data_IF_621202362538
#
_entry.id   IF_621202362538
#
_cell.length_a   1.000
_cell.length_b   1.000
_cell.length_c   1.000
_cell.angle_alpha   90.00
_cell.angle_beta   90.00
_cell.angle_gamma   90.00
#
_symmetry.space_group_name_H-M   'P 1'
#
loop_
_entity.id
_entity.type
_entity.pdbx_description
1 polymer ?
#
# COMPACT_ATOMS: atom_id res chain seq x y z
N UNK A 1 -5.15 0.67 -6.39
CA UNK A 1 -4.63 1.38 -7.94
C UNK A 1 -5.68 1.12 -9.33
N UNK A 2 -6.05 2.61 -9.53
CA UNK A 2 -7.01 2.70 -10.54
C UNK A 2 -6.71 4.23 -10.85
N UNK A 3 -6.13 3.63 -12.84
CA UNK A 3 -5.93 4.99 -13.64
C UNK A 3 -6.71 4.76 -14.21
N UNK A 4 -7.29 5.75 -15.35
CA UNK A 4 -8.60 5.57 -16.64
C UNK A 4 -7.36 6.72 -17.20
N UNK A 5 -7.19 6.59 -18.30
CA UNK A 5 -6.58 7.89 -18.91
C UNK A 5 -7.71 7.26 -20.28
N UNK A 6 -8.14 8.13 -21.14
CA UNK A 6 -9.58 7.85 -21.96
C UNK A 6 -8.81 7.05 -23.44
N UNK A 7 -7.69 7.06 -23.41
CA UNK A 7 -7.58 6.19 -24.35
C UNK A 7 -6.73 4.63 -24.09
N UNK A 8 -7.11 4.16 -22.86
CA UNK A 8 -6.93 3.41 -22.11
C UNK A 8 -8.25 2.56 -21.84
N UNK A 9 -7.99 0.83 -21.60
CA UNK A 9 -8.82 -0.32 -21.09
C UNK A 9 -7.98 -0.04 -19.65
N UNK A 10 -8.51 -0.11 -18.82
CA UNK A 10 -8.05 -0.69 -17.18
C UNK A 10 -8.89 -1.55 -16.88
N UNK A 11 -7.28 -2.28 -16.25
CA UNK A 11 -6.99 -3.46 -15.24
C UNK A 11 -7.17 -2.51 -13.92
N UNK A 12 -7.54 -2.68 -12.66
CA UNK A 12 -7.13 -2.40 -11.56
C UNK A 12 -6.54 -4.10 -10.46
N UNK A 13 -5.46 -3.08 -9.56
CA UNK A 13 -5.30 -3.91 -8.07
C UNK A 13 -5.15 -3.01 -6.89
N UNK A 14 -5.92 -3.89 -5.94
CA UNK A 14 -5.90 -3.60 -4.31
C UNK A 14 -5.12 -4.60 -3.49
N UNK A 15 -4.44 -3.79 -2.62
CA UNK A 15 -3.86 -4.72 -1.64
C UNK A 15 -4.56 -5.09 -0.82
N UNK A 16 -4.86 -6.03 0.01
CA UNK A 16 -5.64 -5.98 0.91
C UNK A 16 -4.09 -6.82 2.02
N UNK A 17 -3.94 -5.67 2.89
CA UNK A 17 -2.84 -6.11 4.11
C UNK A 17 -3.82 -7.59 4.63
N UNK A 18 -3.63 -8.37 5.81
CA UNK A 18 -4.20 -9.27 7.10
C UNK A 18 -5.03 -8.68 7.40
N UNK A 19 -5.78 -8.84 8.23
CA UNK A 19 -6.66 -8.14 8.90
C UNK A 19 -6.25 -7.56 10.35
N UNK A 20 -5.13 -7.70 10.66
CA UNK A 20 -4.48 -6.97 11.55
C UNK A 20 -3.60 -6.11 11.87
N UNK A 21 -3.51 -5.16 10.73
CA UNK A 21 -2.58 -4.01 10.82
C UNK A 21 -3.65 -3.36 11.65
N UNK A 22 -4.29 -3.49 13.20
CA UNK A 22 -4.52 -2.30 14.31
C UNK A 22 -4.29 -0.96 14.34
N UNK A 23 -4.31 -0.56 13.43
CA UNK A 23 -3.47 1.04 13.04
C UNK A 23 -5.24 1.48 12.66
N UNK A 24 -6.33 0.67 12.95
CA UNK A 24 -7.72 1.97 13.33
C UNK A 24 -7.97 2.01 11.37
N UNK A 25 -7.06 1.15 10.13
CA UNK A 25 -7.13 1.48 8.83
C UNK A 25 -8.62 0.42 8.92
N UNK A 26 -9.79 1.33 8.38
CA UNK A 26 -10.92 0.34 7.57
C UNK A 26 -10.76 -0.07 6.68
N UNK A 27 -9.97 -1.17 6.40
CA UNK A 27 -9.51 -1.57 5.06
C UNK A 27 -10.73 -1.88 4.52
N UNK A 28 -11.71 -2.81 4.82
CA UNK A 28 -12.82 -2.90 4.25
C UNK A 28 -13.42 -2.03 3.65
N UNK A 29 -13.90 -0.74 4.17
CA UNK A 29 -14.75 0.11 3.80
C UNK A 29 -13.86 0.87 2.71
N UNK A 30 -12.72 0.85 2.66
CA UNK A 30 -11.66 1.34 1.71
C UNK A 30 -11.46 0.58 0.10
N UNK A 31 -11.46 -0.61 0.37
CA UNK A 31 -11.57 -1.81 -0.43
C UNK A 31 -13.14 -1.84 -1.61
N UNK A 32 -14.27 -1.09 -0.14
CA UNK A 32 -15.61 -1.22 -1.30
C UNK A 32 -15.43 -0.30 -1.90
N UNK A 33 -15.26 1.15 -1.08
CA UNK A 33 -15.13 2.38 -1.87
C UNK A 33 -14.19 2.32 -3.40
N UNK A 34 -12.92 1.75 -3.49
CA UNK A 34 -12.30 1.01 -4.13
C UNK A 34 -12.78 0.38 -5.40
N UNK A 35 -13.85 -0.70 -4.88
CA UNK A 35 -14.52 -1.22 -5.93
C UNK A 35 -15.90 -0.37 -6.39
N UNK A 36 -16.03 0.40 -5.68
CA UNK A 36 -17.36 1.42 -6.69
C UNK A 36 -17.04 2.38 -7.59
N UNK A 37 -15.83 2.73 -6.96
CA UNK A 37 -14.76 3.52 -8.06
C UNK A 37 -14.07 2.67 -9.65
N UNK A 38 -13.75 1.44 -9.06
CA UNK A 38 -13.41 0.59 -10.18
C UNK A 38 -14.96 0.42 -11.51
N UNK A 39 -15.91 0.43 -10.42
CA UNK A 39 -17.11 0.24 -11.18
C UNK A 39 -17.67 1.12 -12.24
N UNK A 40 -17.30 2.77 -11.30
CA UNK A 40 -17.61 3.77 -12.31
C UNK A 40 -16.89 3.93 -13.39
N UNK A 41 -15.71 3.32 -12.64
CA UNK A 41 -14.68 3.64 -14.18
C UNK A 41 -14.78 2.99 -15.53
N UNK A 42 -14.91 1.58 -15.31
CA UNK A 42 -15.94 0.48 -15.72
C UNK A 42 -14.10 -0.56 -16.19
N UNK A 43 -13.75 -0.55 -14.67
CA UNK A 43 -12.32 -1.52 -14.77
C UNK A 43 -12.70 -2.77 -15.60
N UNK A 44 -12.00 -3.45 -16.14
CA UNK A 44 -12.05 -4.61 -16.83
C UNK A 44 -12.25 -6.20 -15.78
N UNK A 45 -10.91 -5.77 -14.81
CA UNK A 45 -10.54 -6.77 -13.85
C UNK A 45 -9.83 -6.07 -13.01
N UNK A 46 -11.00 -6.18 -12.03
CA UNK A 46 -10.32 -5.97 -10.29
C UNK A 46 -9.57 -6.92 -9.70
N UNK A 47 -7.95 -7.12 -9.63
CA UNK A 47 -7.74 -8.23 -8.52
C UNK A 47 -7.62 -7.27 -7.11
N UNK A 48 -7.56 -8.77 -6.01
CA UNK A 48 -7.48 -8.04 -4.81
C UNK A 48 -5.88 -9.17 -4.43
N UNK A 49 -5.00 -8.42 -4.08
CA UNK A 49 -4.12 -9.43 -3.84
C UNK A 49 -4.03 -9.27 -2.06
N UNK A 50 -4.20 -10.66 -1.40
CA UNK A 50 -4.07 -10.51 0.24
C UNK A 50 -2.33 -10.96 0.45
N UNK A 51 -1.97 -9.88 0.88
CA UNK A 51 -0.54 -10.15 1.63
C UNK A 51 -0.46 -10.21 3.29
N UNK A 52 0.38 -11.26 3.50
CA UNK A 52 0.79 -10.94 4.68
C UNK A 52 2.29 -10.90 4.76
N UNK A 53 2.59 -9.58 5.08
CA UNK A 53 3.80 -8.67 5.62
C UNK A 53 4.14 -9.43 7.65
N UNK A 54 3.77 -10.16 8.32
CA UNK A 54 4.02 -10.99 9.36
C UNK A 54 5.14 -11.95 9.08
N UNK A 55 5.14 -12.45 7.78
CA UNK A 55 5.83 -13.13 7.67
C UNK A 55 7.59 -12.60 7.53
N UNK A 56 8.08 -11.59 7.48
CA UNK A 56 8.90 -11.16 7.66
C UNK A 56 9.11 -10.57 9.09
N UNK A 57 7.90 -9.30 9.54
CA UNK A 57 8.25 -9.17 10.76
C UNK A 57 9.19 -7.82 10.92
N UNK A 58 9.89 -7.45 11.52
CA UNK A 58 10.86 -5.84 12.07
C UNK A 58 10.18 -5.17 12.44
N UNK A 59 8.80 -4.83 12.36
CA UNK A 59 8.03 -3.75 12.97
C UNK A 59 6.92 -4.04 14.07
N UNK A 60 6.52 -3.05 14.92
CA UNK A 60 5.12 -2.69 15.39
C UNK A 60 4.06 -3.76 14.92
N UNK A 61 3.60 -3.16 13.37
CA UNK A 61 3.09 -3.66 12.84
C UNK A 61 2.93 -4.68 12.37
N UNK A 62 3.75 -5.43 12.60
CA UNK A 62 4.19 -7.17 11.55
C UNK A 62 4.57 -7.93 12.94
N UNK A 63 5.07 -7.63 13.85
CA UNK A 63 5.59 -8.24 15.10
C UNK A 63 4.88 -8.00 16.43
N UNK A 64 5.15 -8.95 17.31
CA UNK A 64 4.71 -8.57 18.61
C UNK A 64 5.99 -7.35 19.19
N UNK A 65 5.48 -6.64 18.76
CA UNK A 65 6.69 -5.20 19.61
C UNK A 65 5.77 -4.01 20.23
N UNK A 66 6.07 -3.52 20.98
CA UNK A 66 5.46 -2.44 22.24
C UNK A 66 5.08 -1.00 21.13
N UNK A 67 4.37 -0.60 20.62
CA UNK A 67 4.76 1.14 21.06
C UNK A 67 4.55 1.89 21.60
N UNK A 68 5.24 2.76 21.33
CA UNK A 68 5.57 3.46 22.58
C UNK A 68 4.18 4.82 22.68
N UNK A 69 3.66 4.81 23.73
CA UNK A 69 2.64 5.97 23.97
C UNK A 69 2.78 7.58 24.26
N UNK A 70 4.19 7.34 25.24
CA UNK A 70 4.55 8.81 25.78
C UNK A 70 5.17 9.59 24.91
N UNK A 71 4.90 9.93 24.08
CA UNK A 71 5.31 11.25 22.90
C UNK A 71 5.67 12.53 24.25
N UNK A 72 6.18 12.45 25.57
CA UNK A 72 7.18 13.60 25.81
C UNK A 72 7.81 14.06 24.80
N UNK A 73 7.57 15.60 25.01
CA UNK A 73 8.32 16.91 24.03
C UNK A 73 9.59 17.01 23.92
N UNK A 74 9.98 16.00 23.75
CA UNK A 74 11.60 15.82 23.98
C UNK A 74 12.20 14.72 22.89
N UNK A 75 13.01 14.76 21.88
CA UNK A 75 13.72 13.75 20.97
C UNK A 75 12.64 13.52 20.03
N UNK A 76 12.13 13.97 18.69
CA UNK A 76 11.85 13.34 18.02
C UNK A 76 13.26 13.85 16.97
N UNK A 77 14.45 12.56 17.42
CA UNK A 77 15.55 12.10 16.52
C UNK A 77 14.80 11.32 15.45
N UNK A 78 15.48 12.24 14.36
CA UNK A 78 15.27 11.60 12.76
C UNK A 78 15.71 10.25 12.87
N UNK A 79 14.86 9.66 14.06
CA UNK A 79 15.04 8.20 13.52
C UNK A 79 13.61 7.43 12.91
N UNK A 80 13.79 6.23 12.21
CA UNK A 80 12.75 5.80 11.77
C UNK A 80 11.94 4.88 12.71
N UNK A 81 10.36 5.19 12.75
CA UNK A 81 9.71 4.77 13.51
C UNK A 81 9.14 3.34 13.43
N UNK A 82 9.28 2.76 14.75
CA UNK A 82 8.97 1.40 14.98
C UNK A 82 7.44 0.82 14.55
N UNK A 83 6.45 1.61 14.18
CA UNK A 83 5.65 1.32 12.95
C UNK A 83 5.60 1.08 11.70
N UNK A 84 6.82 1.48 11.55
CA UNK A 84 7.89 1.17 10.06
C UNK A 84 7.34 -0.06 9.75
N UNK A 85 7.29 -0.44 8.69
CA UNK A 85 7.36 -1.50 7.75
C UNK A 85 7.89 -1.35 6.80
N UNK A 86 9.26 -2.10 7.04
CA UNK A 86 10.50 -2.19 6.04
C UNK A 86 10.30 -2.16 4.17
N UNK A 87 10.11 -1.39 3.87
CA UNK A 87 10.40 -1.45 2.17
C UNK A 87 8.89 -1.97 1.51
N UNK A 88 7.31 -1.24 2.13
CA UNK A 88 6.51 -2.00 2.14
C UNK A 88 5.82 -1.60 0.92
N UNK A 89 6.38 -0.15 0.33
CA UNK A 89 5.87 0.43 -1.25
C UNK A 89 6.31 -0.84 -1.99
N UNK A 90 7.35 -1.59 -2.02
CA UNK A 90 7.84 -2.59 -3.34
C UNK A 90 7.06 -3.51 -3.57
N UNK A 91 6.04 -3.60 -2.52
CA UNK A 91 4.67 -4.12 -2.90
C UNK A 91 4.28 -4.28 -4.14
N UNK A 92 3.70 -2.87 -4.24
CA UNK A 92 3.31 -2.12 -5.09
C UNK A 92 4.19 -3.01 -6.96
N UNK A 93 5.16 -3.56 -6.89
CA UNK A 93 5.53 -4.43 -7.56
C UNK A 93 4.94 -5.67 -8.59
N UNK A 94 4.42 -5.72 -7.36
CA UNK A 94 3.58 -7.44 -7.73
C UNK A 94 2.06 -6.55 -8.76
N UNK A 95 2.21 -5.60 -9.10
CA UNK A 95 0.74 -5.28 -9.89
C UNK A 95 1.88 -5.36 -11.61
N UNK A 96 2.90 -5.67 -11.47
CA UNK A 96 3.63 -6.12 -12.75
C UNK A 96 3.49 -8.00 -13.15
N UNK A 97 2.67 -8.39 -11.90
CA UNK A 97 2.53 -9.84 -12.02
C UNK A 97 1.20 -9.74 -12.94
N UNK A 98 0.40 -8.61 -12.74
CA UNK A 98 -1.00 -8.58 -12.83
C UNK A 98 -0.93 -8.75 -14.53
N UNK A 99 0.09 -7.25 -14.87
CA UNK A 99 0.06 -6.17 -16.07
C UNK A 99 0.87 -7.59 -17.12
N UNK A 100 1.67 -8.45 -17.10
CA UNK A 100 2.13 -9.87 -17.71
C UNK A 100 0.98 -10.50 -18.33
N UNK A 101 -0.17 -10.99 -17.33
CA UNK A 101 -0.79 -11.81 -17.58
C UNK A 101 -2.04 -10.95 -18.84
N UNK A 102 -1.95 -9.73 -18.96
CA UNK A 102 -2.61 -9.21 -19.72
C UNK A 102 -2.15 -8.80 -20.89
N UNK A 103 -0.50 -8.60 -20.93
CA UNK A 103 -0.15 -8.05 -21.67
C UNK A 103 -0.12 -6.52 -21.65
N UNK A 104 0.20 -6.04 -20.45
CA UNK A 104 -0.35 -4.10 -20.12
C UNK A 104 0.91 -3.60 -20.80
N UNK A 105 0.92 -2.63 -21.22
CA UNK A 105 2.53 -1.75 -21.94
C UNK A 105 2.65 -0.83 -20.82
N UNK A 106 1.35 -0.57 -19.99
CA UNK A 106 1.35 0.72 -19.39
C UNK A 106 1.13 0.63 -17.68
N UNK A 107 1.83 0.81 -16.49
CA UNK A 107 1.58 0.83 -15.28
C UNK A 107 1.70 2.17 -14.77
N UNK A 108 0.87 2.74 -13.89
CA UNK A 108 0.45 4.04 -13.10
C UNK A 108 0.47 3.75 -11.69
N UNK A 109 1.43 4.35 -11.45
CA UNK A 109 1.18 4.37 -9.51
C UNK A 109 1.00 5.68 -8.99
N UNK A 110 0.24 6.07 -8.33
CA UNK A 110 0.40 7.18 -7.53
C UNK A 110 1.29 7.26 -6.99
N UNK A 111 2.23 6.70 -6.68
CA UNK A 111 3.06 7.43 -5.33
C UNK A 111 3.84 8.38 -5.64
N UNK A 112 4.01 9.19 -4.41
CA UNK A 112 4.39 10.51 -4.72
C UNK A 112 5.21 10.70 -3.58
N UNK A 113 6.58 11.48 -4.15
CA UNK A 113 7.95 11.47 -3.37
C UNK A 113 8.09 12.48 -2.17
N UNK A 114 6.75 13.29 -2.21
CA UNK A 114 6.62 14.16 -1.07
C UNK A 114 5.73 13.45 0.28
N UNK A 115 5.62 12.57 -0.10
CA UNK A 115 5.26 11.43 0.97
C UNK A 115 6.23 10.72 1.68
N UNK A 116 7.68 11.64 1.39
CA UNK A 116 8.14 11.09 2.33
C UNK A 116 8.71 11.52 3.56
N UNK A 117 8.15 10.74 4.73
CA UNK A 117 8.06 11.19 5.96
C UNK A 117 9.49 10.42 6.84
N UNK A 118 10.77 10.84 5.77
CA UNK A 118 11.94 10.35 6.27
C UNK A 118 12.15 8.73 6.06
N UNK A 119 11.07 7.83 5.24
CA UNK A 119 11.30 6.49 4.62
C UNK A 119 12.32 5.71 3.90
N UNK A 120 12.95 5.12 3.74
CA UNK A 120 14.31 4.81 3.10
C UNK A 120 14.08 4.66 1.93
N UNK A 121 12.89 4.06 1.14
CA UNK A 121 12.42 3.53 0.07
C UNK A 121 11.75 4.38 -0.49
N UNK A 122 11.32 5.43 -0.22
CA UNK A 122 10.56 6.50 -1.32
C UNK A 122 11.89 7.61 -1.16
N UNK A 123 13.04 7.70 -1.58
CA UNK A 123 14.20 8.22 -1.88
C UNK A 123 14.39 8.10 -3.02
N UNK A 124 14.45 9.26 -4.57
CA UNK A 124 14.45 8.94 -5.80
C UNK A 124 15.57 8.01 -6.06
#
# INVERSE_FOLDING_TARGET
MLVKADEYECCGQSFQYGQWLQYGQRHSVELEFARRVGTFYAVLRHVLANIDLRVFGGSALTADIPVPTDFGSQNRTEDIPVTYVPVRHTIFTFVLALAATIEATNIFIGVNTLNYSGYPECRP
#
